data_IF_959104148025
#
_entry.id   IF_959104148025
#
_cell.length_a   1.000
_cell.length_b   1.000
_cell.length_c   1.000
_cell.angle_alpha   90.00
_cell.angle_beta   90.00
_cell.angle_gamma   90.00
#
_symmetry.space_group_name_H-M   'P 1'
#
loop_
_entity.id
_entity.type
_entity.pdbx_description
1 polymer ?
#
# COMPACT_ATOMS: atom_id res chain seq x y z
N UNK A 1 -25.88 3.75 -4.87
CA UNK A 1 -25.12 2.23 -4.83
C UNK A 1 -25.79 1.22 -4.55
N UNK A 2 -25.49 0.10 -5.50
CA UNK A 2 -26.65 -1.80 -4.86
C UNK A 2 -25.52 -2.33 -3.61
N UNK A 3 -26.12 -3.13 -3.04
CA UNK A 3 -26.02 -3.71 -1.52
C UNK A 3 -24.75 -4.22 -1.77
N UNK A 4 -24.64 -4.91 -3.04
CA UNK A 4 -23.29 -5.72 -3.73
C UNK A 4 -21.85 -5.15 -4.01
N UNK A 5 -22.12 -4.00 -4.44
CA UNK A 5 -21.32 -3.10 -4.88
C UNK A 5 -20.11 -2.34 -3.50
N UNK A 6 -21.03 -1.91 -2.85
CA UNK A 6 -20.80 -1.57 -1.00
C UNK A 6 -20.22 -2.60 -0.29
N UNK A 7 -20.35 -3.97 -0.45
CA UNK A 7 -19.67 -4.96 0.04
C UNK A 7 -18.57 -5.46 -0.54
N UNK A 8 -18.22 -5.11 -2.15
CA UNK A 8 -17.03 -5.71 -2.30
C UNK A 8 -16.29 -4.22 -2.20
N UNK A 9 -16.50 -3.09 -2.41
CA UNK A 9 -15.60 -1.96 -1.88
C UNK A 9 -14.79 -2.05 -0.55
N UNK A 10 -15.51 -2.60 0.56
CA UNK A 10 -15.62 -2.79 1.81
C UNK A 10 -14.89 -3.85 1.84
N UNK A 11 -14.79 -5.03 1.50
CA UNK A 11 -13.71 -5.88 1.58
C UNK A 11 -12.38 -5.72 0.78
N UNK A 12 -12.14 -4.92 0.09
CA UNK A 12 -11.38 -4.79 -0.75
C UNK A 12 -10.53 -3.67 0.35
N UNK A 13 -11.41 -2.36 1.22
CA UNK A 13 -10.54 -2.20 1.75
C UNK A 13 -9.83 -2.41 2.79
N UNK A 14 -10.53 -3.50 3.15
CA UNK A 14 -10.26 -4.25 4.95
C UNK A 14 -8.88 -5.54 4.09
N UNK A 15 -8.92 -5.93 2.75
CA UNK A 15 -7.63 -6.54 1.94
C UNK A 15 -6.60 -5.36 1.95
N UNK A 16 -6.69 -3.95 1.80
CA UNK A 16 -5.97 -3.46 1.45
C UNK A 16 -5.36 -2.87 3.11
N UNK A 17 -5.57 -3.09 3.85
CA UNK A 17 -5.61 -2.86 5.81
C UNK A 17 -4.41 -3.98 6.16
N UNK A 18 -4.75 -5.31 5.85
CA UNK A 18 -3.86 -5.98 6.08
C UNK A 18 -2.82 -6.48 4.89
N UNK A 19 -2.91 -6.07 3.64
CA UNK A 19 -1.74 -5.78 2.83
C UNK A 19 -0.67 -5.12 3.43
N UNK A 20 -0.89 -3.59 3.65
CA UNK A 20 -0.52 -2.50 4.57
C UNK A 20 -0.08 -3.05 5.76
N UNK A 21 -0.49 -3.89 6.43
CA UNK A 21 0.04 -4.07 7.55
C UNK A 21 1.13 -5.23 7.41
N UNK A 22 0.86 -6.37 6.82
CA UNK A 22 1.71 -7.02 6.24
C UNK A 22 3.21 -6.76 5.46
N UNK A 23 3.07 -5.65 4.28
CA UNK A 23 4.36 -5.09 4.20
C UNK A 23 4.63 -4.23 5.46
N UNK A 24 4.64 -3.34 6.24
CA UNK A 24 4.98 -2.74 7.45
C UNK A 24 5.77 -4.56 8.22
N UNK A 25 5.34 -5.18 8.18
CA UNK A 25 5.93 -6.47 9.21
C UNK A 25 6.93 -6.97 8.43
N UNK A 26 6.85 -7.00 7.05
CA UNK A 26 7.65 -7.48 6.30
C UNK A 26 9.28 -6.28 6.10
N UNK A 27 8.58 -4.95 6.10
CA UNK A 27 9.81 -4.21 5.81
C UNK A 27 10.38 -3.76 7.77
N UNK A 28 9.88 -4.22 8.75
CA UNK A 28 10.19 -3.74 10.24
C UNK A 28 11.30 -5.48 10.25
N UNK A 29 10.60 -6.72 9.85
CA UNK A 29 11.10 -7.75 10.71
C UNK A 29 12.51 -7.92 9.46
N UNK A 30 12.38 -7.38 8.25
CA UNK A 30 13.92 -7.35 7.69
C UNK A 30 14.91 -7.15 7.43
N UNK A 31 15.07 -6.56 8.91
CA UNK A 31 16.29 -6.07 9.95
C UNK A 31 16.64 -6.79 11.15
N UNK A 32 15.62 -8.03 11.54
CA UNK A 32 16.23 -8.44 13.06
C UNK A 32 16.55 -9.95 12.85
N UNK A 33 16.24 -10.10 11.49
CA UNK A 33 16.76 -11.57 11.15
C UNK A 33 18.02 -12.00 10.79
N UNK A 34 18.83 -10.69 10.15
CA UNK A 34 20.01 -11.04 9.40
C UNK A 34 21.02 -10.46 10.10
N UNK A 35 21.88 -10.30 11.09
CA UNK A 35 23.15 -10.21 11.79
C UNK A 35 23.18 -9.07 11.25
N UNK A 36 23.57 -7.99 12.16
CA UNK A 36 24.45 -6.72 13.14
C UNK A 36 24.57 -5.85 11.68
N UNK A 37 23.02 -4.90 11.90
CA UNK A 37 23.41 -4.20 10.31
C UNK A 37 24.81 -3.12 10.88
N UNK A 38 25.55 -3.29 9.71
CA UNK A 38 27.03 -2.56 9.51
C UNK A 38 26.67 -1.82 8.39
N UNK A 39 27.47 -0.17 8.41
CA UNK A 39 27.30 1.05 7.87
C UNK A 39 27.51 0.76 6.06
N UNK A 40 27.10 -0.20 5.53
CA UNK A 40 27.01 -0.19 3.99
C UNK A 40 25.44 0.03 3.60
N UNK A 41 24.89 0.27 4.54
CA UNK A 41 23.13 0.03 5.27
C UNK A 41 22.28 1.63 4.73
N UNK A 42 22.61 2.47 4.78
CA UNK A 42 22.46 3.93 4.79
C UNK A 42 21.25 3.65 3.83
N UNK A 43 21.65 3.25 2.88
CA UNK A 43 20.99 3.39 1.55
C UNK A 43 19.51 2.08 1.56
N UNK A 44 19.55 1.46 1.86
CA UNK A 44 18.53 -0.06 2.84
C UNK A 44 17.36 0.50 3.16
N UNK A 45 18.34 1.35 4.36
CA UNK A 45 17.48 1.91 5.47
C UNK A 45 16.32 3.07 5.24
N UNK A 46 17.02 3.99 4.15
CA UNK A 46 15.63 4.74 3.10
C UNK A 46 14.57 4.03 2.45
N UNK A 47 14.68 2.76 1.45
CA UNK A 47 13.85 2.14 0.79
C UNK A 47 12.70 1.94 2.23
N UNK A 48 13.42 0.82 3.07
CA UNK A 48 12.58 0.42 4.53
C UNK A 48 11.91 1.78 5.13
N UNK A 49 12.39 2.44 5.75
CA UNK A 49 11.84 4.01 6.46
C UNK A 49 10.36 4.29 5.20
N UNK A 50 10.92 4.69 3.93
CA UNK A 50 9.97 5.29 2.69
C UNK A 50 8.71 4.01 2.48
N UNK A 51 8.84 2.68 2.56
CA UNK A 51 8.29 1.81 2.39
C UNK A 51 7.15 1.46 3.51
N UNK A 52 7.13 2.08 5.00
CA UNK A 52 6.97 1.86 6.19
C UNK A 52 6.20 3.17 6.38
N UNK A 53 6.58 4.49 6.00
CA UNK A 53 5.76 5.53 6.25
C UNK A 53 4.43 5.76 5.03
N UNK A 54 4.79 5.40 4.13
CA UNK A 54 3.42 5.22 2.71
C UNK A 54 2.80 3.95 3.44
N UNK A 55 3.11 3.15 3.72
CA UNK A 55 2.07 1.76 4.46
C UNK A 55 1.41 2.64 5.37
N UNK A 56 1.78 3.52 6.13
CA UNK A 56 1.30 4.15 7.07
C UNK A 56 -0.05 5.21 6.67
N UNK A 57 0.62 5.69 5.40
CA UNK A 57 -0.59 6.78 5.00
C UNK A 57 -1.93 5.89 4.19
N UNK A 58 -1.26 4.72 3.97
CA UNK A 58 -2.31 4.29 3.37
C UNK A 58 -3.47 3.28 4.29
N UNK A 59 -2.62 3.09 5.41
CA UNK A 59 -3.77 2.57 6.48
C UNK A 59 -4.80 3.82 6.87
N UNK A 60 -4.13 4.76 7.04
CA UNK A 60 -4.86 6.11 7.57
C UNK A 60 -5.73 6.72 6.89
N UNK A 61 -5.63 6.68 5.41
CA UNK A 61 -6.48 7.02 4.59
C UNK A 61 -7.59 5.86 4.30
N UNK A 62 -7.20 4.41 4.46
CA UNK A 62 -8.42 3.49 4.57
C UNK A 62 -9.53 3.88 5.24
N UNK A 63 -8.97 3.61 6.71
CA UNK A 63 -9.24 3.62 8.28
C UNK A 63 -9.96 4.70 7.85
N UNK A 64 -10.01 6.10 7.49
CA UNK A 64 -10.61 7.37 7.26
C UNK A 64 -11.87 6.78 6.58
N UNK A 65 -11.81 6.73 5.23
CA UNK A 65 -13.12 5.80 4.24
C UNK A 65 -13.57 4.95 4.95
N UNK A 66 -13.05 4.15 5.39
CA UNK A 66 -14.27 2.87 6.34
C UNK A 66 -14.36 3.45 7.42
N UNK A 67 -14.33 4.54 8.54
CA UNK A 67 -14.88 5.18 9.44
C UNK A 67 -16.20 6.29 8.79
N UNK A 68 -15.74 6.92 7.59
CA UNK A 68 -16.47 7.26 7.08
C UNK A 68 -17.60 6.77 6.26
N UNK A 69 -17.66 5.74 5.90
CA UNK A 69 -18.38 4.84 5.24
C UNK A 69 -19.56 4.16 6.46
N UNK A 70 -18.92 3.79 7.50
CA UNK A 70 -19.39 3.22 8.54
C UNK A 70 -20.14 4.38 9.27
N UNK A 71 -19.99 5.41 9.70
CA UNK A 71 -20.86 6.49 10.71
C UNK A 71 -21.85 7.50 9.71
N UNK A 72 -21.78 7.31 8.69
CA UNK A 72 -22.58 8.48 7.79
C UNK A 72 -23.48 8.12 6.52
N UNK A 73 -24.19 7.15 6.90
CA UNK A 73 -25.01 6.25 6.47
C UNK A 73 -26.69 7.40 6.26
N UNK A 74 -26.63 8.00 7.15
CA UNK A 74 -28.12 8.53 7.18
C UNK A 74 -28.15 9.63 6.26
N UNK A 75 -27.35 10.59 5.50
CA UNK A 75 -27.84 11.59 4.93
C UNK A 75 -27.51 11.57 3.87
N UNK A 76 -28.77 12.13 3.06
CA UNK A 76 -29.03 11.84 1.08
C UNK A 76 -28.17 13.08 0.66
N UNK A 77 -27.37 13.89 1.35
CA UNK A 77 -26.56 14.66 0.52
C UNK A 77 -25.07 14.25 0.55
N UNK A 78 -24.79 12.75 1.62
CA UNK A 78 -23.79 11.71 1.29
C UNK A 78 -23.22 10.78 0.50
N UNK A 79 -24.54 10.79 0.15
CA UNK A 79 -24.73 9.74 -0.94
C UNK A 79 -23.79 10.14 -2.27
N UNK A 80 -23.16 11.02 -2.53
CA UNK A 80 -22.16 12.01 -3.40
C UNK A 80 -20.83 11.20 -3.29
N UNK A 81 -20.77 10.62 -1.51
CA UNK A 81 -19.20 10.47 -1.43
C UNK A 81 -18.32 9.38 -2.58
N UNK A 82 -19.02 9.14 -3.57
CA UNK A 82 -18.40 8.29 -4.21
C UNK A 82 -16.93 9.47 -5.16
N UNK A 83 -16.85 10.76 -4.67
CA UNK A 83 -16.28 11.57 -5.35
C UNK A 83 -14.87 11.89 -4.56
N UNK A 84 -15.08 11.19 -3.50
CA UNK A 84 -13.68 11.18 -2.70
C UNK A 84 -13.02 9.52 -2.76
N UNK A 85 -13.40 9.07 -3.19
CA UNK A 85 -12.87 7.31 -3.18
C UNK A 85 -12.42 7.13 -4.32
N UNK A 86 -12.41 7.84 -5.28
CA UNK A 86 -11.25 7.48 -6.37
C UNK A 86 -10.52 8.60 -6.16
N UNK A 87 -10.31 9.65 -5.77
CA UNK A 87 -9.21 10.18 -5.45
C UNK A 87 -8.12 9.93 -4.24
N UNK A 88 -8.16 9.12 -3.33
CA UNK A 88 -7.91 8.10 -2.43
C UNK A 88 -7.12 7.21 -2.69
N UNK A 89 -8.34 6.52 -3.87
CA UNK A 89 -7.68 5.28 -4.47
C UNK A 89 -6.54 5.59 -5.16
N UNK A 90 -6.66 6.60 -5.93
CA UNK A 90 -5.48 7.26 -6.92
C UNK A 90 -3.95 7.40 -5.93
N UNK A 91 -4.26 8.10 -5.02
CA UNK A 91 -3.34 8.43 -4.01
C UNK A 91 -2.61 6.96 -3.37
N UNK A 92 -3.84 6.45 -2.88
CA UNK A 92 -3.25 5.11 -2.49
C UNK A 92 -2.52 4.47 -3.40
N UNK A 93 -2.62 3.99 -4.44
CA UNK A 93 -2.28 3.21 -6.05
C UNK A 93 -0.76 4.17 -6.23
N UNK A 94 -0.44 5.13 -6.07
CA UNK A 94 0.29 6.32 -6.25
C UNK A 94 1.58 5.77 -5.26
N UNK A 95 1.62 5.85 -4.09
CA UNK A 95 2.06 5.70 -2.91
C UNK A 95 2.89 4.60 -3.08
N UNK A 96 1.91 3.49 -3.16
CA UNK A 96 1.95 2.15 -3.29
C UNK A 96 3.15 1.74 -4.54
N UNK A 97 2.66 2.53 -5.71
CA UNK A 97 4.02 2.22 -6.91
C UNK A 97 5.13 2.52 -6.40
N UNK A 98 4.92 3.48 -6.07
CA UNK A 98 6.47 4.59 -5.78
C UNK A 98 7.42 3.75 -5.01
N UNK A 99 6.31 3.30 -3.57
CA UNK A 99 7.57 1.94 -3.11
C UNK A 99 7.58 1.14 -3.09
N UNK A 100 6.82 0.41 -4.71
CA UNK A 100 7.54 -0.62 -5.50
C UNK A 100 8.80 -0.42 -6.42
N UNK A 101 8.86 0.50 -7.04
CA UNK A 101 9.87 1.46 -7.84
C UNK A 101 10.71 1.42 -7.10
N UNK A 102 10.95 2.35 -5.79
CA UNK A 102 12.26 2.27 -5.03
C UNK A 102 12.60 0.96 -4.37
N UNK A 103 11.79 0.17 -4.10
CA UNK A 103 12.58 -1.31 -3.69
C UNK A 103 13.07 -1.92 -5.00
N UNK A 104 12.47 -1.95 -5.91
CA UNK A 104 13.34 -2.58 -7.14
C UNK A 104 14.24 -2.06 -7.74
N UNK A 105 14.27 -0.41 -7.59
CA UNK A 105 15.61 0.22 -7.60
C UNK A 105 16.61 0.01 -6.88
N UNK A 106 16.33 -0.24 -5.56
CA UNK A 106 17.92 -0.11 -4.73
C UNK A 106 18.05 -1.65 -4.80
N UNK A 107 17.30 -2.78 -4.79
CA UNK A 107 17.56 -3.74 -4.87
C UNK A 107 18.30 -4.83 -6.15
N UNK A 108 18.15 -3.89 -6.99
CA UNK A 108 18.06 -4.41 -8.29
C UNK A 108 19.84 -4.19 -8.76
N UNK A 109 20.74 -4.82 -9.21
CA UNK A 109 22.23 -4.48 -9.48
C UNK A 109 22.36 -4.63 -10.89
N UNK A 110 22.48 -3.25 -11.40
CA UNK A 110 22.68 -2.93 -12.63
C UNK A 110 23.90 -3.62 -13.62
N UNK A 111 24.76 -3.76 -12.74
CA UNK A 111 26.07 -4.21 -13.27
C UNK A 111 26.36 -5.54 -13.78
N UNK A 112 25.86 -6.58 -13.03
CA UNK A 112 25.54 -8.03 -13.70
C UNK A 112 24.60 -7.98 -13.78
N UNK A 113 23.22 -7.54 -14.13
CA UNK A 113 21.68 -7.72 -13.96
C UNK A 113 21.38 -8.74 -13.51
N UNK A 114 21.79 -8.74 -12.45
CA UNK A 114 21.33 -10.06 -11.45
C UNK A 114 20.18 -9.49 -10.41
N UNK A 115 19.39 -9.74 -10.10
CA UNK A 115 18.74 -9.72 -9.07
C UNK A 115 19.35 -10.37 -8.20
N UNK A 116 19.50 -9.32 -7.01
CA UNK A 116 20.02 -9.51 -5.68
C UNK A 116 19.54 -10.64 -5.15
N UNK A 117 20.18 -11.79 -4.41
CA UNK A 117 19.61 -13.46 -4.09
C UNK A 117 18.15 -12.75 -2.95
N UNK A 118 17.40 -11.89 -3.05
CA UNK A 118 16.50 -11.23 -2.39
C UNK A 118 15.25 -10.64 -3.07
N UNK A 119 14.93 -11.71 -4.19
CA UNK A 119 13.35 -11.00 -4.73
C UNK A 119 12.36 -10.53 -3.45
N UNK A 120 12.62 -9.04 -3.28
CA UNK A 120 12.13 -8.78 -1.89
C UNK A 120 10.53 -8.83 -1.79
N UNK A 121 9.88 -9.22 -1.02
CA UNK A 121 8.30 -9.64 -0.67
C UNK A 121 7.90 -8.24 -0.51
N UNK A 122 8.39 -7.30 0.28
CA UNK A 122 8.32 -6.02 0.26
C UNK A 122 7.50 -5.54 -1.23
N UNK A 123 8.87 -5.13 -1.92
CA UNK A 123 8.14 -5.21 -3.65
C UNK A 123 7.13 -5.86 -4.61
N UNK A 124 6.71 -6.78 -4.25
CA UNK A 124 5.74 -7.67 -4.23
C UNK A 124 4.43 -7.31 -3.46
N UNK A 125 4.34 -7.05 -2.68
CA UNK A 125 3.30 -7.08 -1.62
C UNK A 125 2.82 -5.37 -2.22
N UNK A 126 3.88 -4.34 -2.44
CA UNK A 126 3.72 -3.01 -2.56
C UNK A 126 2.97 -3.12 -4.02
N UNK A 127 3.65 -3.97 -5.35
CA UNK A 127 3.19 -3.91 -6.56
C UNK A 127 1.48 -4.34 -6.55
N UNK A 128 1.38 -5.55 -5.03
CA UNK A 128 -0.44 -6.32 -5.04
C UNK A 128 -1.17 -5.07 -4.72
N UNK A 129 -0.54 -3.95 -3.55
CA UNK A 129 -1.18 -3.11 -2.91
C UNK A 129 -1.67 -1.75 -3.83
N UNK A 130 -0.86 -2.00 -4.51
CA UNK A 130 -0.90 -0.19 -5.88
C UNK A 130 -1.95 -1.43 -6.97
N UNK A 131 -1.55 -2.33 -7.73
CA UNK A 131 -2.90 -3.16 -8.29
C UNK A 131 -4.04 -3.08 -7.93
N UNK A 132 -4.00 -3.51 -6.42
CA UNK A 132 -5.94 -3.33 -5.77
C UNK A 132 -6.17 -2.14 -5.66
N UNK A 133 -5.52 -0.91 -5.84
CA UNK A 133 -6.19 0.73 -5.34
C UNK A 133 -6.15 1.03 -6.83
N UNK A 134 -5.45 0.74 -8.08
CA UNK A 134 -5.58 1.27 -9.29
C UNK A 134 -7.16 0.20 -9.47
N UNK A 135 -7.23 -1.10 -9.26
CA UNK A 135 -8.79 -1.68 -9.17
C UNK A 135 -9.80 -0.96 -9.23
N UNK A 136 -9.65 -0.75 -7.64
CA UNK A 136 -10.90 0.14 -6.77
C UNK A 136 -10.75 1.44 -7.72
N UNK A 137 -10.20 2.17 -8.47
CA UNK A 137 -10.19 3.55 -9.12
C UNK A 137 -10.51 3.32 -10.52
N UNK A 138 -10.51 2.38 -11.20
CA UNK A 138 -11.17 2.36 -12.68
C UNK A 138 -12.05 1.43 -12.51
N UNK A 139 -12.07 0.32 -11.79
CA UNK A 139 -13.19 -0.88 -11.52
C UNK A 139 -14.54 -0.27 -10.85
N UNK A 140 -14.48 0.36 -9.68
CA UNK A 140 -15.76 0.35 -8.62
C UNK A 140 -16.03 2.18 -8.52
N UNK A 141 -15.25 3.36 -9.18
CA UNK A 141 -15.76 4.71 -9.42
C UNK A 141 -16.49 4.67 -10.79
#
# INVERSE_FOLDING_TARGET
MTRARRCVVLTLYTISTLLSSFLIYLAAFHCQSMFRCTLLEKQNQFTQIVAILFACMIIISSLIWLYANCYKVENTCLNNYNFLEMPNAVFCSLLAGVACVIEIHYNFDYTDIEWTKKWTMVALVAGLLSSLHAALAFAFT
#
